data_IF_290567799767
#
_entry.id   IF_290567799767
#
_cell.length_a   1.000
_cell.length_b   1.000
_cell.length_c   1.000
_cell.angle_alpha   90.00
_cell.angle_beta   90.00
_cell.angle_gamma   90.00
#
_symmetry.space_group_name_H-M   'P 1'
#
loop_
_entity.id
_entity.type
_entity.pdbx_description
1 polymer ?
#
# COMPACT_ATOMS: atom_id res chain seq x y z
N UNK A 1 -5.50 -11.29 15.70
CA UNK A 1 -5.81 -9.95 15.46
C UNK A 1 -4.93 -9.38 14.44
N UNK A 2 -5.34 -8.97 13.53
CA UNK A 2 -4.80 -8.43 12.48
C UNK A 2 -4.28 -6.75 12.62
N UNK A 3 -3.25 -6.80 13.44
CA UNK A 3 -2.51 -5.62 13.62
C UNK A 3 -1.63 -5.09 13.18
N UNK A 4 -1.63 -4.04 12.58
CA UNK A 4 -0.38 -3.60 11.97
C UNK A 4 1.06 -3.47 12.68
N UNK A 5 2.41 -3.43 11.99
CA UNK A 5 3.17 -3.20 12.11
C UNK A 5 3.73 -1.17 12.07
N UNK A 6 4.46 -1.29 12.75
CA UNK A 6 4.80 0.59 12.49
C UNK A 6 5.24 0.81 10.95
N UNK A 7 6.04 -0.25 10.44
CA UNK A 7 6.23 0.38 8.73
C UNK A 7 4.69 -0.17 7.86
N UNK A 8 3.84 -0.93 8.41
CA UNK A 8 2.86 -1.35 8.06
C UNK A 8 1.93 0.52 7.56
N UNK A 9 1.62 0.48 9.11
CA UNK A 9 0.67 1.40 9.34
C UNK A 9 1.46 2.93 8.19
N UNK A 10 2.46 3.18 8.34
CA UNK A 10 3.22 3.63 7.69
C UNK A 10 3.10 4.05 5.86
N UNK A 11 3.36 2.82 5.51
CA UNK A 11 2.76 2.33 3.98
C UNK A 11 1.09 2.61 3.83
N UNK A 12 0.20 2.06 4.43
CA UNK A 12 -1.08 2.36 4.23
C UNK A 12 -1.47 3.87 4.58
N UNK A 13 -0.48 4.87 5.30
CA UNK A 13 -0.78 6.36 5.54
C UNK A 13 -0.09 6.68 4.42
N UNK A 14 0.50 6.56 3.62
CA UNK A 14 1.02 6.37 2.00
C UNK A 14 0.28 6.40 1.17
N UNK A 15 -0.13 5.39 1.10
CA UNK A 15 -1.62 5.01 0.29
C UNK A 15 -3.18 5.92 0.84
N UNK A 16 -3.39 5.81 1.37
CA UNK A 16 -4.21 6.98 1.50
C UNK A 16 -4.05 8.19 1.22
N UNK A 17 -2.84 8.50 1.80
CA UNK A 17 -2.89 10.23 1.44
C UNK A 17 -2.34 10.51 -0.24
N UNK A 18 -2.13 9.42 -0.93
CA UNK A 18 -1.66 9.51 -2.66
C UNK A 18 -3.59 9.69 -3.08
N UNK A 19 -4.13 8.56 -2.92
CA UNK A 19 -5.54 8.25 -2.77
C UNK A 19 -6.09 10.04 -2.80
N UNK A 20 -6.31 10.67 -1.69
CA UNK A 20 -6.72 11.62 -1.58
C UNK A 20 -6.16 13.32 -2.04
N UNK A 21 -4.76 12.63 -2.32
CA UNK A 21 -4.38 13.92 -3.16
C UNK A 21 -4.35 13.95 -5.01
N UNK A 22 -4.82 12.87 -5.15
CA UNK A 22 -4.24 12.31 -7.01
C UNK A 22 -5.66 11.48 -7.15
N UNK A 23 -6.29 11.12 -6.80
CA UNK A 23 -7.61 10.54 -6.93
C UNK A 23 -7.58 8.91 -7.41
N UNK A 24 -6.26 9.15 -7.34
CA UNK A 24 -5.98 7.37 -7.67
C UNK A 24 -4.73 6.49 -7.14
N UNK A 25 -4.26 5.14 -7.25
CA UNK A 25 -3.64 4.39 -6.17
C UNK A 25 -1.89 4.58 -6.48
N UNK A 26 -1.19 5.13 -5.95
CA UNK A 26 0.24 5.12 -5.90
C UNK A 26 0.87 3.88 -6.95
N UNK A 27 1.99 4.27 -7.72
CA UNK A 27 2.59 3.26 -8.24
C UNK A 27 3.61 2.49 -7.18
N UNK A 28 4.45 1.69 -7.38
CA UNK A 28 5.43 1.06 -6.12
C UNK A 28 6.48 1.97 -6.28
N UNK A 29 6.87 2.75 -7.48
CA UNK A 29 8.05 3.86 -7.09
C UNK A 29 7.51 4.90 -6.55
N UNK A 30 6.46 5.79 -6.81
CA UNK A 30 5.58 6.22 -5.94
C UNK A 30 5.98 6.01 -4.64
N UNK A 31 5.11 5.02 -3.94
CA UNK A 31 4.95 4.37 -2.67
C UNK A 31 6.44 3.97 -2.11
N UNK A 32 7.17 4.24 -2.62
CA UNK A 32 8.78 3.62 -2.11
C UNK A 32 9.12 5.10 -1.79
N UNK A 33 9.40 6.07 -2.62
CA UNK A 33 9.27 6.93 -2.57
C UNK A 33 8.86 7.85 -1.19
N UNK A 34 7.48 7.98 -1.07
CA UNK A 34 6.39 8.80 -0.21
C UNK A 34 7.17 7.67 1.35
N UNK A 35 7.32 6.49 1.30
CA UNK A 35 7.13 6.11 2.36
C UNK A 35 9.02 5.68 3.40
N UNK A 36 9.94 6.27 2.26
CA UNK A 36 11.43 6.27 2.45
C UNK A 36 11.78 4.79 2.45
N UNK A 37 11.35 3.99 1.27
CA UNK A 37 11.97 2.96 1.24
C UNK A 37 12.70 2.39 -0.03
N UNK A 38 13.86 2.22 0.37
CA UNK A 38 14.52 2.08 -1.08
C UNK A 38 14.31 1.05 -2.18
N UNK A 39 13.97 -0.42 -2.10
CA UNK A 39 13.82 -0.92 -2.72
C UNK A 39 11.84 -1.52 -2.69
N UNK A 40 11.46 -2.03 -4.63
CA UNK A 40 10.37 -2.08 -4.54
C UNK A 40 10.35 -3.55 -3.83
N UNK A 41 11.32 -4.38 -3.88
CA UNK A 41 10.87 -5.40 -2.66
C UNK A 41 10.45 -5.38 -1.58
N UNK A 42 11.02 -4.50 -1.17
CA UNK A 42 10.63 -4.41 0.61
C UNK A 42 8.86 -3.73 0.36
N UNK A 43 9.23 -2.77 -0.38
CA UNK A 43 7.55 -2.55 -0.15
C UNK A 43 6.48 -3.42 -0.71
N UNK A 44 6.64 -4.44 -1.88
CA UNK A 44 5.90 -5.64 -1.98
C UNK A 44 5.81 -6.53 -1.04
N UNK A 45 7.06 -7.06 -0.28
CA UNK A 45 6.37 -7.46 0.66
C UNK A 45 5.31 -6.80 1.32
N UNK A 46 5.60 -5.74 2.04
CA UNK A 46 4.63 -4.47 2.91
C UNK A 46 2.96 -5.24 2.60
N UNK A 47 3.50 -4.63 0.69
CA UNK A 47 1.56 -4.65 0.64
C UNK A 47 1.27 -6.14 0.47
N UNK A 48 2.24 -7.29 0.29
CA UNK A 48 1.29 -8.48 0.75
C UNK A 48 1.01 -8.75 1.85
N UNK A 49 1.26 -8.19 3.10
CA UNK A 49 1.19 -8.76 4.32
C UNK A 49 0.16 -7.69 4.39
N UNK A 50 -0.14 -6.87 3.86
CA UNK A 50 -1.27 -5.83 4.01
C UNK A 50 -2.77 -6.57 3.96
N UNK A 51 -1.92 -7.13 2.20
CA UNK A 51 -3.00 -7.86 1.82
C UNK A 51 -3.65 -9.32 2.66
N UNK A 52 -2.61 -9.70 2.79
CA UNK A 52 -2.84 -11.13 3.98
C UNK A 52 -3.88 -10.64 4.90
N UNK A 53 -3.92 -9.32 5.89
CA UNK A 53 -4.34 -8.67 6.98
C UNK A 53 -5.67 -8.55 6.99
N UNK A 54 -6.13 -8.10 5.32
CA UNK A 54 -7.29 -7.97 4.99
C UNK A 54 -7.50 -6.02 4.61
N UNK A 55 -6.60 -5.91 4.91
CA UNK A 55 -6.24 -3.55 4.26
C UNK A 55 -6.87 -3.52 2.70
N UNK A 56 -5.91 -4.02 2.29
CA UNK A 56 -5.82 -3.87 0.77
C UNK A 56 -5.88 -5.25 -0.42
N UNK A 57 -6.20 -4.88 -1.25
CA UNK A 57 -6.41 -5.68 -2.53
C UNK A 57 -5.55 -5.11 -3.87
N UNK A 58 -4.43 -5.93 -3.93
CA UNK A 58 -3.65 -5.18 -5.23
C UNK A 58 -3.73 -6.42 -6.34
N UNK A 59 -4.23 -5.88 -7.48
CA UNK A 59 -4.62 -6.24 -8.86
C UNK A 59 -3.01 -6.19 -9.60
N UNK A 60 -3.09 -7.68 -9.91
CA UNK A 60 -2.18 -7.82 -10.40
C UNK A 60 -1.80 -7.10 -12.09
N UNK A 61 -0.49 -7.15 -12.18
CA UNK A 61 -0.36 -6.34 -14.09
C UNK A 61 -0.68 -5.04 -13.74
N UNK A 62 -1.30 -4.29 -13.11
CA UNK A 62 -1.90 -2.95 -12.91
C UNK A 62 -0.38 -2.04 -12.70
N UNK A 63 -0.51 -0.71 -12.94
CA UNK A 63 0.71 -0.30 -11.80
C UNK A 63 -0.28 0.58 -10.75
N UNK A 64 -1.43 0.99 -11.02
CA UNK A 64 -1.91 1.87 -10.19
C UNK A 64 -3.04 0.68 -9.38
N UNK A 65 -2.48 -0.29 -9.07
CA UNK A 65 -3.61 -1.79 -8.97
C UNK A 65 -4.07 -1.72 -7.45
N UNK A 66 -3.25 -0.70 -6.33
CA UNK A 66 -3.57 -0.73 -5.20
C UNK A 66 -5.01 -0.54 -4.84
N UNK A 67 -5.70 -1.03 -3.85
CA UNK A 67 -7.29 -0.67 -3.49
C UNK A 67 -7.27 -1.32 -2.47
N UNK A 68 -8.17 -0.16 -1.36
CA UNK A 68 -8.64 -0.59 -0.69
C UNK A 68 -9.40 -1.66 -0.60
N UNK A 69 -9.79 -2.43 0.65
CA UNK A 69 -10.76 -3.49 0.82
C UNK A 69 -11.73 -2.40 2.11
N UNK A 70 -13.22 -2.38 1.20
CA UNK A 70 -13.99 -2.03 2.41
C UNK A 70 -14.88 -3.06 3.18
N UNK A 71 -14.80 -2.91 4.42
CA UNK A 71 -15.34 -3.96 5.26
C UNK A 71 -16.29 -3.69 5.79
N UNK A 72 -17.03 -2.95 5.48
CA UNK A 72 -18.64 -2.15 6.25
C UNK A 72 -19.71 -3.30 5.42
#
# INVERSE_FOLDING_TARGET
MNKLTYIQEIVLKCINKYYEENGEAPTLSELCEMAGINTKSTIHWHLRNLQKKGYIRVIPKLKRGIRFINNN
#
